data_IF_920726817899
#
_entry.id   IF_920726817899
#
_cell.length_a   1.000
_cell.length_b   1.000
_cell.length_c   1.000
_cell.angle_alpha   90.00
_cell.angle_beta   90.00
_cell.angle_gamma   90.00
#
_symmetry.space_group_name_H-M   'P 1'
#
loop_
_entity.id
_entity.type
_entity.pdbx_description
1 polymer ?
#
# COMPACT_ATOMS: atom_id res chain seq x y z
N UNK A 1 -36.21 11.38 -9.29
CA UNK A 1 -35.41 9.71 -9.47
C UNK A 1 -35.02 9.16 -7.79
N UNK A 2 -35.91 8.43 -7.60
CA UNK A 2 -35.88 7.89 -6.53
C UNK A 2 -35.07 6.67 -6.31
N UNK A 3 -34.23 6.34 -7.29
CA UNK A 3 -33.39 4.76 -7.45
C UNK A 3 -32.04 5.55 -7.80
N UNK A 4 -31.43 6.57 -7.30
CA UNK A 4 -30.14 7.19 -7.33
C UNK A 4 -29.51 6.14 -5.80
N UNK A 5 -28.76 5.54 -6.63
CA UNK A 5 -28.09 4.70 -5.12
C UNK A 5 -26.78 5.41 -5.45
N UNK A 6 -25.61 5.79 -6.35
CA UNK A 6 -24.16 6.40 -7.01
C UNK A 6 -23.97 7.54 -7.84
N UNK A 7 -23.52 8.57 -6.81
CA UNK A 7 -23.38 9.69 -7.27
C UNK A 7 -21.64 10.19 -6.94
N UNK A 8 -21.08 10.52 -8.59
CA UNK A 8 -19.70 11.14 -8.58
C UNK A 8 -19.88 12.75 -8.98
N UNK A 9 -19.55 13.64 -8.84
CA UNK A 9 -19.69 14.86 -9.41
C UNK A 9 -18.40 15.56 -9.79
N UNK A 10 -17.04 14.63 -9.58
CA UNK A 10 -15.76 14.93 -8.91
C UNK A 10 -15.29 16.48 -9.83
N UNK A 11 -14.64 16.98 -9.24
CA UNK A 11 -13.92 18.03 -10.69
C UNK A 11 -15.07 18.73 -11.32
N UNK A 12 -16.84 18.72 -10.84
CA UNK A 12 -17.69 19.56 -11.80
C UNK A 12 -17.53 20.66 -11.02
N UNK A 13 -16.99 21.96 -11.52
CA UNK A 13 -16.63 23.01 -10.77
C UNK A 13 -17.94 23.72 -10.66
N UNK A 14 -19.40 23.70 -11.55
CA UNK A 14 -20.14 24.32 -11.62
C UNK A 14 -21.29 23.82 -10.69
N UNK A 15 -20.93 23.13 -10.07
CA UNK A 15 -22.13 22.16 -8.95
C UNK A 15 -22.24 22.74 -7.67
N UNK A 16 -23.05 23.64 -7.52
CA UNK A 16 -23.17 24.20 -6.37
C UNK A 16 -24.11 23.05 -5.32
N UNK A 17 -24.13 24.25 -3.87
CA UNK A 17 -24.92 23.51 -2.63
C UNK A 17 -26.00 23.50 -2.67
N UNK A 18 -26.97 24.20 -3.41
CA UNK A 18 -28.13 23.71 -4.12
C UNK A 18 -28.36 22.87 -5.35
N UNK A 19 -27.75 22.13 -6.36
CA UNK A 19 -27.63 21.28 -6.65
C UNK A 19 -27.52 19.91 -6.26
N UNK A 20 -26.50 20.21 -5.11
CA UNK A 20 -26.12 18.65 -4.00
C UNK A 20 -27.33 18.49 -3.03
N UNK A 21 -28.21 19.77 -2.58
CA UNK A 21 -29.00 19.89 -2.13
C UNK A 21 -30.69 19.35 -2.86
N UNK A 22 -30.49 19.16 -3.96
CA UNK A 22 -31.57 18.81 -5.25
C UNK A 22 -31.36 17.02 -5.38
N UNK A 23 -30.10 16.93 -5.38
CA UNK A 23 -29.97 15.54 -5.58
C UNK A 23 -30.21 14.55 -3.66
N UNK A 24 -29.49 14.99 -3.14
CA UNK A 24 -29.74 14.74 -1.41
C UNK A 24 -31.50 14.20 -1.38
N UNK A 25 -32.07 15.17 -1.69
CA UNK A 25 -33.76 15.58 -1.46
C UNK A 25 -34.32 14.40 -2.51
N UNK A 26 -33.65 14.33 -3.52
CA UNK A 26 -34.29 13.33 -4.54
C UNK A 26 -33.45 11.61 -4.29
N UNK A 27 -32.76 11.43 -3.79
CA UNK A 27 -32.71 10.16 -3.59
C UNK A 27 -32.56 9.66 -2.32
N UNK A 28 -32.70 10.32 -1.40
CA UNK A 28 -33.31 10.03 0.02
C UNK A 28 -32.30 8.97 0.43
N UNK A 29 -32.79 8.05 1.18
CA UNK A 29 -32.45 6.97 1.77
C UNK A 29 -31.72 5.63 0.87
N UNK A 30 -31.74 5.72 -0.34
CA UNK A 30 -31.20 5.33 -1.52
C UNK A 30 -29.82 5.39 -1.89
N UNK A 31 -29.23 6.69 -1.60
CA UNK A 31 -28.16 7.19 -2.08
C UNK A 31 -26.88 6.66 -0.86
N UNK A 32 -26.23 5.52 -1.38
CA UNK A 32 -24.98 4.88 -0.79
C UNK A 32 -23.61 5.29 -0.84
N UNK A 33 -24.14 6.12 -2.51
CA UNK A 33 -22.63 6.68 -2.24
C UNK A 33 -22.40 8.20 -3.03
N UNK A 34 -22.11 8.93 -2.67
CA UNK A 34 -21.86 10.48 -3.17
C UNK A 34 -20.63 10.83 -2.41
N UNK A 35 -19.79 11.08 -4.23
CA UNK A 35 -18.43 11.77 -4.30
C UNK A 35 -18.48 13.10 -4.87
N UNK A 36 -17.94 14.53 -4.26
CA UNK A 36 -17.86 15.70 -4.32
C UNK A 36 -17.06 16.31 -4.30
N UNK A 37 -15.36 15.86 -4.94
CA UNK A 37 -14.09 16.18 -4.65
C UNK A 37 -14.08 17.73 -5.53
N UNK A 38 -13.27 18.45 -5.24
CA UNK A 38 -12.64 19.49 -6.10
C UNK A 38 -13.74 20.38 -6.83
N UNK A 39 -14.85 20.25 -5.83
CA UNK A 39 -16.00 21.58 -6.09
C UNK A 39 -16.15 23.05 -5.65
N UNK A 40 -15.53 23.79 -6.07
CA UNK A 40 -14.89 25.15 -6.03
C UNK A 40 -16.33 25.99 -5.59
N UNK A 41 -17.65 25.81 -6.12
CA UNK A 41 -18.55 26.05 -5.50
C UNK A 41 -19.46 25.82 -4.12
N UNK A 42 -19.09 24.49 -3.81
CA UNK A 42 -19.49 23.33 -2.43
C UNK A 42 -19.02 24.00 -1.18
N UNK A 43 -20.46 24.79 -0.76
CA UNK A 43 -20.32 25.36 0.71
C UNK A 43 -20.59 24.46 1.70
N UNK A 44 -20.43 25.13 3.39
CA UNK A 44 -20.78 23.99 4.10
C UNK A 44 -21.94 23.52 4.19
N UNK A 45 -23.49 24.15 4.13
CA UNK A 45 -24.52 24.35 4.22
C UNK A 45 -24.68 23.12 3.19
N UNK A 46 -24.24 22.09 2.21
CA UNK A 46 -24.31 21.42 1.34
C UNK A 46 -24.47 20.41 2.63
N UNK A 47 -24.22 20.47 3.90
CA UNK A 47 -23.81 19.10 4.60
C UNK A 47 -25.24 18.66 5.19
N UNK A 48 -25.81 20.28 5.43
CA UNK A 48 -27.12 19.86 6.01
C UNK A 48 -28.13 18.98 5.66
N UNK A 49 -28.53 19.06 4.20
CA UNK A 49 -28.92 18.15 3.36
C UNK A 49 -28.51 16.62 3.36
N UNK A 50 -27.64 16.94 2.95
CA UNK A 50 -26.68 15.23 2.89
C UNK A 50 -26.88 14.40 4.47
N UNK A 51 -27.03 14.93 5.51
CA UNK A 51 -26.87 14.49 6.60
C UNK A 51 -28.83 14.24 6.69
N UNK A 52 -29.98 14.95 6.48
CA UNK A 52 -31.49 15.09 6.78
C UNK A 52 -31.91 13.98 5.69
N UNK A 53 -31.14 13.86 4.19
CA UNK A 53 -32.08 13.36 3.86
C UNK A 53 -31.33 11.89 3.32
N UNK A 54 -29.61 11.60 3.13
CA UNK A 54 -29.23 10.50 3.28
C UNK A 54 -28.26 9.73 4.04
N UNK A 55 -29.62 9.24 4.96
CA UNK A 55 -29.54 8.50 6.13
C UNK A 55 -29.00 7.13 5.45
N UNK A 56 -28.86 6.72 4.30
CA UNK A 56 -28.27 5.15 4.03
C UNK A 56 -26.72 5.76 3.26
N UNK A 57 -26.36 6.53 3.47
CA UNK A 57 -24.93 7.01 2.65
C UNK A 57 -23.81 5.84 3.82
N UNK A 58 -23.17 5.05 2.53
CA UNK A 58 -22.01 4.38 2.97
C UNK A 58 -20.47 5.08 2.46
N UNK A 59 -20.47 5.74 1.32
CA UNK A 59 -19.36 6.51 0.85
C UNK A 59 -19.45 7.92 0.97
N UNK A 60 -18.82 8.78 1.25
CA UNK A 60 -19.00 10.15 1.48
C UNK A 60 -17.01 11.16 1.04
N UNK A 61 -17.02 11.19 -0.07
CA UNK A 61 -15.89 11.81 -0.39
C UNK A 61 -16.27 13.60 -0.82
N UNK A 62 -15.43 14.65 0.09
CA UNK A 62 -15.49 16.05 -0.06
C UNK A 62 -14.21 16.49 -0.10
N UNK A 63 -12.90 15.39 -0.44
CA UNK A 63 -11.69 16.45 -0.41
C UNK A 63 -11.39 17.48 -1.56
N UNK A 64 -10.73 17.99 -1.03
CA UNK A 64 -9.92 19.26 -2.11
C UNK A 64 -8.45 18.81 -2.42
N UNK A 65 -8.35 18.35 -3.36
CA UNK A 65 -6.76 18.44 -3.47
C UNK A 65 -6.40 19.81 -3.52
N UNK A 66 -5.08 19.56 -2.46
CA UNK A 66 -4.34 21.19 -2.38
C UNK A 66 -3.69 21.91 -3.90
N UNK A 67 -3.00 21.25 -4.79
CA UNK A 67 -2.85 21.70 -6.09
C UNK A 67 -4.08 22.70 -6.37
N UNK A 68 -5.19 21.69 -6.84
CA UNK A 68 -6.03 22.23 -7.26
C UNK A 68 -6.51 23.73 -6.79
N UNK A 69 -6.75 23.43 -4.92
CA UNK A 69 -6.77 24.74 -4.27
C UNK A 69 -6.45 25.69 -4.77
N UNK A 70 -4.98 25.46 -4.67
CA UNK A 70 -3.50 26.62 -5.12
C UNK A 70 -3.66 27.08 -6.34
N UNK A 71 -4.02 26.52 -7.30
CA UNK A 71 -3.84 27.04 -8.48
C UNK A 71 -5.33 27.97 -8.92
N UNK A 72 -6.28 27.39 -7.88
CA UNK A 72 -7.86 28.35 -8.68
C UNK A 72 -7.59 29.47 -7.62
N UNK A 73 -7.02 29.88 -6.23
CA UNK A 73 -7.19 30.91 -6.05
C UNK A 73 -5.74 31.92 -6.61
N UNK A 74 -5.01 31.57 -7.50
CA UNK A 74 -4.02 32.07 -8.40
C UNK A 74 -4.59 32.72 -9.71
N UNK A 75 -5.22 31.98 -9.81
CA UNK A 75 -5.84 32.26 -11.01
C UNK A 75 -7.13 32.92 -11.66
N UNK A 76 -7.90 33.60 -10.33
CA UNK A 76 -9.35 33.35 -10.82
C UNK A 76 -9.50 34.88 -9.89
N UNK A 77 -8.94 35.32 -8.88
CA UNK A 77 -9.48 36.62 -8.77
C UNK A 77 -10.64 36.75 -7.37
N UNK A 78 -10.59 35.63 -6.83
CA UNK A 78 -11.25 35.45 -5.52
C UNK A 78 -12.94 35.02 -5.38
N UNK A 79 -13.84 34.87 -5.90
CA UNK A 79 -15.04 34.16 -5.95
C UNK A 79 -15.04 32.19 -5.61
N UNK A 80 -13.96 31.75 -5.96
CA UNK A 80 -13.89 30.30 -5.93
C UNK A 80 -13.31 30.36 -4.39
N UNK A 81 -14.53 29.62 -3.21
CA UNK A 81 -13.88 29.32 -2.06
C UNK A 81 -14.28 27.88 -1.72
N UNK A 82 -13.46 27.33 -2.16
CA UNK A 82 -13.89 25.34 -2.12
C UNK A 82 -14.19 25.43 -0.53
N UNK A 83 -14.67 24.03 -0.33
CA UNK A 83 -15.46 23.87 0.96
C UNK A 83 -14.68 23.99 2.56
N UNK A 84 -14.64 24.82 2.93
CA UNK A 84 -14.40 24.75 4.55
C UNK A 84 -15.17 24.77 5.47
N UNK A 85 -15.20 23.47 6.31
CA UNK A 85 -16.04 22.85 6.99
C UNK A 85 -15.79 24.01 8.47
N UNK A 86 -16.45 24.86 9.06
CA UNK A 86 -16.08 25.65 10.16
C UNK A 86 -16.57 25.30 11.74
N UNK A 87 -18.02 25.03 10.86
CA UNK A 87 -19.04 24.73 12.23
C UNK A 87 -18.77 22.99 12.31
N UNK A 88 -18.46 22.42 13.57
CA UNK A 88 -18.19 21.08 13.93
C UNK A 88 -20.01 20.79 14.35
N UNK A 89 -21.04 21.34 14.13
CA UNK A 89 -22.14 20.94 14.76
C UNK A 89 -22.58 20.44 13.18
N UNK A 90 -22.48 20.58 12.26
CA UNK A 90 -22.89 20.54 10.88
C UNK A 90 -22.43 18.83 10.76
N UNK A 91 -21.14 18.58 10.50
CA UNK A 91 -20.56 17.99 10.46
C UNK A 91 -21.12 16.36 11.45
N UNK A 92 -20.62 17.31 12.39
CA UNK A 92 -21.45 16.07 13.81
C UNK A 92 -22.85 15.71 13.53
N UNK A 93 -24.29 16.70 13.27
CA UNK A 93 -24.85 15.89 12.88
C UNK A 93 -25.04 14.89 11.13
N UNK A 94 -24.54 15.27 10.86
CA UNK A 94 -23.85 14.65 9.23
C UNK A 94 -23.63 12.84 9.41
N UNK A 95 -22.55 13.02 11.05
CA UNK A 95 -22.33 11.64 11.11
C UNK A 95 -22.96 11.25 12.50
N UNK A 96 -23.98 11.34 12.84
CA UNK A 96 -25.13 10.65 13.85
C UNK A 96 -26.54 10.27 13.01
N UNK A 97 -26.50 11.01 11.75
CA UNK A 97 -27.32 10.68 10.39
C UNK A 97 -27.20 9.19 9.63
N UNK A 98 -25.65 9.45 9.47
CA UNK A 98 -25.00 8.74 8.39
C UNK A 98 -24.62 7.84 9.21
N UNK A 99 -25.21 6.64 9.73
CA UNK A 99 -24.88 5.64 10.66
C UNK A 99 -24.00 4.60 9.80
N UNK A 100 -24.10 4.60 8.37
CA UNK A 100 -23.91 3.34 7.94
C UNK A 100 -22.29 3.82 7.30
N UNK A 101 -22.09 4.80 7.49
CA UNK A 101 -20.76 5.21 6.47
C UNK A 101 -19.35 4.32 6.56
N UNK A 102 -19.10 4.00 5.86
CA UNK A 102 -17.96 3.07 6.13
C UNK A 102 -16.91 3.90 5.64
N UNK A 103 -16.91 5.15 4.85
CA UNK A 103 -15.50 5.78 4.19
C UNK A 103 -16.21 7.02 3.72
N UNK A 104 -15.63 8.02 4.48
CA UNK A 104 -15.04 9.21 4.76
C UNK A 104 -14.00 9.87 4.44
N UNK A 105 -14.02 10.59 3.56
CA UNK A 105 -12.89 11.65 3.02
C UNK A 105 -13.05 12.95 2.93
N UNK A 106 -12.20 13.59 4.19
CA UNK A 106 -11.90 14.99 4.08
C UNK A 106 -10.89 15.56 4.31
N UNK A 107 -10.22 15.50 3.12
CA UNK A 107 -8.82 16.04 3.07
C UNK A 107 -9.20 17.63 2.54
N UNK A 108 -8.57 18.20 3.28
CA UNK A 108 -8.11 19.59 2.64
C UNK A 108 -9.61 20.76 3.06
N UNK A 109 -10.35 20.13 3.65
CA UNK A 109 -11.77 20.73 3.95
C UNK A 109 -12.30 21.38 5.17
N UNK A 110 -11.13 20.57 6.05
CA UNK A 110 -11.57 21.42 7.38
C UNK A 110 -10.62 22.26 7.72
N UNK A 111 -11.04 23.41 8.74
CA UNK A 111 -10.99 24.44 8.80
C UNK A 111 -9.39 24.75 9.63
N UNK A 112 -8.27 25.62 9.16
CA UNK A 112 -7.28 25.47 10.20
C UNK A 112 -7.14 25.45 11.79
N UNK A 113 -8.25 25.64 12.31
CA UNK A 113 -8.66 26.17 13.74
C UNK A 113 -9.85 25.00 14.25
N UNK A 114 -9.87 24.32 13.51
CA UNK A 114 -11.17 22.91 13.38
C UNK A 114 -10.57 22.22 15.24
N UNK A 115 -11.61 22.50 16.36
CA UNK A 115 -11.37 22.11 17.26
C UNK A 115 -12.12 21.08 17.74
N UNK A 116 -13.38 20.50 16.81
CA UNK A 116 -14.52 19.68 17.17
C UNK A 116 -14.04 17.74 17.52
N UNK A 117 -12.91 17.35 17.30
CA UNK A 117 -12.17 16.29 17.25
C UNK A 117 -12.96 15.26 18.26
N UNK A 118 -12.76 15.46 18.98
CA UNK A 118 -13.15 15.08 20.47
C UNK A 118 -14.72 14.69 19.76
N UNK A 119 -16.04 15.55 19.82
CA UNK A 119 -17.00 14.85 19.37
C UNK A 119 -17.04 14.41 17.63
N UNK A 120 -16.44 14.80 17.45
CA UNK A 120 -16.33 13.87 15.84
C UNK A 120 -15.61 12.76 15.96
N UNK A 121 -15.20 12.00 16.86
CA UNK A 121 -14.26 10.78 17.06
C UNK A 121 -15.71 10.15 18.12
N UNK A 122 -16.40 10.87 18.69
CA UNK A 122 -17.88 10.33 19.68
C UNK A 122 -18.87 9.79 19.05
N UNK A 123 -19.28 10.49 17.47
CA UNK A 123 -20.30 10.38 16.56
C UNK A 123 -19.75 9.85 15.60
N UNK A 124 -18.43 9.48 15.20
CA UNK A 124 -18.48 8.78 13.58
C UNK A 124 -18.54 7.17 14.27
N UNK A 125 -19.26 6.34 12.69
CA UNK A 125 -19.62 5.13 12.65
C UNK A 125 -18.33 4.33 13.60
N UNK A 126 -18.60 3.23 14.16
CA UNK A 126 -17.26 2.02 14.61
C UNK A 126 -16.79 1.24 13.53
N UNK A 127 -17.89 1.18 12.58
CA UNK A 127 -17.53 0.38 11.99
C UNK A 127 -16.58 1.25 10.35
N UNK A 128 -16.57 1.91 10.20
CA UNK A 128 -15.89 2.98 9.57
C UNK A 128 -14.66 2.21 9.45
N UNK A 129 -14.07 1.85 7.61
CA UNK A 129 -12.93 1.50 7.07
C UNK A 129 -12.08 2.09 6.62
N UNK A 130 -12.33 3.37 6.23
CA UNK A 130 -11.50 4.24 5.59
C UNK A 130 -11.60 5.49 5.83
N UNK A 131 -10.69 6.61 6.50
CA UNK A 131 -10.68 7.59 6.68
C UNK A 131 -9.58 8.33 6.27
N UNK A 132 -9.60 9.93 5.63
CA UNK A 132 -8.68 11.06 5.16
C UNK A 132 -8.96 11.84 6.03
N UNK A 133 -7.63 12.80 6.39
CA UNK A 133 -7.63 13.92 7.09
C UNK A 133 -6.02 14.90 6.82
N UNK A 134 -6.26 14.50 5.05
CA UNK A 134 -5.11 15.28 5.25
C UNK A 134 -5.04 16.76 5.42
N UNK A 135 -4.21 17.73 5.58
CA UNK A 135 -4.40 19.10 5.72
C UNK A 135 -5.24 19.41 7.19
N UNK A 136 -5.54 18.69 7.96
CA UNK A 136 -6.06 18.94 9.52
C UNK A 136 -5.30 18.92 10.30
N UNK A 137 -4.37 20.16 10.27
CA UNK A 137 -3.62 21.31 11.09
C UNK A 137 -3.88 20.81 12.69
N UNK A 138 -4.54 20.78 12.86
CA UNK A 138 -5.02 20.91 14.68
C UNK A 138 -5.45 19.21 14.97
N UNK A 139 -5.33 18.57 14.19
CA UNK A 139 -5.71 17.23 14.86
C UNK A 139 -4.26 16.54 15.35
N UNK A 140 -4.00 16.04 16.64
CA UNK A 140 -3.29 16.01 17.68
C UNK A 140 -3.19 14.31 18.08
N UNK A 141 -2.19 14.01 19.03
CA UNK A 141 -2.30 12.50 19.35
C UNK A 141 -3.18 12.34 20.32
N UNK A 142 -3.94 12.98 21.42
CA UNK A 142 -5.80 13.15 21.89
C UNK A 142 -6.67 12.72 21.28
N UNK A 143 -6.60 13.34 19.95
CA UNK A 143 -7.71 13.60 18.68
C UNK A 143 -7.54 12.00 18.18
N UNK A 144 -6.21 11.53 17.89
CA UNK A 144 -5.90 10.07 17.16
C UNK A 144 -6.06 8.86 18.43
N UNK A 145 -6.14 9.34 19.82
CA UNK A 145 -6.48 8.07 20.52
C UNK A 145 -7.86 8.29 20.92
N UNK A 146 -8.60 9.34 20.84
CA UNK A 146 -10.27 9.36 20.93
C UNK A 146 -10.81 8.56 19.61
N UNK A 147 -10.01 9.05 17.90
CA UNK A 147 -10.42 8.42 17.42
C UNK A 147 -10.01 6.54 17.17
N UNK A 148 -9.66 6.38 17.52
CA UNK A 148 -8.89 4.94 17.65
C UNK A 148 -9.91 3.91 18.62
N UNK A 149 -10.05 4.78 19.59
CA UNK A 149 -10.80 4.22 20.66
C UNK A 149 -12.44 4.07 20.14
N UNK A 150 -12.87 4.63 19.22
CA UNK A 150 -14.17 4.83 19.07
C UNK A 150 -14.49 4.05 17.50
N UNK A 151 -13.19 3.62 16.48
CA UNK A 151 -13.03 2.99 15.22
C UNK A 151 -12.22 1.76 15.27
N UNK A 152 -12.74 0.57 16.16
CA UNK A 152 -12.07 -0.21 16.29
C UNK A 152 -11.36 -0.91 14.73
N UNK A 153 -12.28 -0.71 13.71
CA UNK A 153 -12.56 -1.71 12.55
C UNK A 153 -11.98 -0.95 10.92
N UNK A 154 -11.53 0.29 11.37
CA UNK A 154 -10.80 1.24 10.75
C UNK A 154 -9.47 0.36 10.22
N UNK A 155 -9.58 0.21 8.86
CA UNK A 155 -8.33 -0.37 7.58
C UNK A 155 -7.68 1.02 7.32
N UNK A 156 -8.28 1.93 7.02
CA UNK A 156 -7.41 2.83 6.18
C UNK A 156 -7.58 4.35 6.72
N UNK A 157 -6.34 4.98 7.23
CA UNK A 157 -6.45 6.16 7.75
C UNK A 157 -5.21 7.10 6.87
N UNK A 158 -5.85 8.01 6.76
CA UNK A 158 -4.66 8.74 6.10
C UNK A 158 -4.70 10.50 6.73
N UNK A 159 -3.57 10.61 6.93
CA UNK A 159 -2.94 11.79 7.97
C UNK A 159 -1.89 12.53 7.02
N UNK A 160 -2.03 13.57 5.93
CA UNK A 160 -0.70 14.29 6.05
C UNK A 160 -0.75 15.63 6.42
N UNK A 161 -0.17 16.23 6.49
CA UNK A 161 -0.06 17.81 6.94
C UNK A 161 -0.22 18.26 8.14
N UNK A 162 -0.66 17.11 8.77
CA UNK A 162 -1.08 17.12 10.16
C UNK A 162 0.26 17.80 11.24
N UNK A 163 0.13 19.02 11.71
CA UNK A 163 1.41 19.61 12.57
C UNK A 163 1.36 19.54 13.97
N UNK A 164 0.54 19.23 14.44
CA UNK A 164 -0.06 19.26 15.73
C UNK A 164 0.09 17.32 16.70
N UNK A 165 0.49 16.46 15.49
CA UNK A 165 0.63 15.24 16.08
C UNK A 165 1.93 15.30 16.09
N UNK A 166 2.18 14.98 17.57
CA UNK A 166 3.58 14.61 17.79
C UNK A 166 4.07 13.33 18.08
N UNK A 167 3.13 11.78 18.04
CA UNK A 167 3.35 10.89 18.61
C UNK A 167 2.21 9.86 17.15
N UNK A 168 2.42 9.10 16.65
CA UNK A 168 1.56 7.92 15.87
C UNK A 168 1.47 6.81 17.05
N UNK A 169 1.99 7.10 18.43
CA UNK A 169 2.19 5.71 19.09
C UNK A 169 1.18 5.12 19.84
N UNK A 170 -0.27 6.00 20.10
CA UNK A 170 -1.61 4.88 19.74
C UNK A 170 -1.88 4.53 18.95
N UNK A 171 -1.86 4.81 17.81
CA UNK A 171 -1.77 3.53 16.45
C UNK A 171 -1.48 1.96 16.58
N UNK A 172 -0.32 2.32 17.98
CA UNK A 172 0.84 1.02 17.61
C UNK A 172 -0.28 -0.13 18.81
N UNK A 173 -1.12 0.74 19.42
CA UNK A 173 -1.42 -0.13 20.23
C UNK A 173 -2.62 -1.30 19.68
N UNK A 174 -3.77 -0.92 18.78
CA UNK A 174 -4.81 -1.64 18.07
C UNK A 174 -3.93 -3.24 16.74
N UNK A 175 -2.63 -2.28 16.43
CA UNK A 175 -1.98 -3.33 15.35
C UNK A 175 -0.59 -4.22 15.81
N UNK A 176 -0.34 -4.12 17.09
CA UNK A 176 0.64 -4.78 18.02
C UNK A 176 -0.17 -5.75 17.87
N UNK A 177 0.61 -7.13 17.32
CA UNK A 177 1.18 -8.24 17.81
C UNK A 177 1.33 -7.85 18.73
N UNK A 178 1.23 -7.72 20.15
CA UNK A 178 1.83 -6.87 21.31
C UNK A 178 3.61 -7.58 21.47
N UNK A 179 4.10 -8.47 20.53
CA UNK A 179 5.56 -9.24 20.27
C UNK A 179 5.42 -9.98 19.13
N UNK A 180 5.50 -9.69 18.37
CA UNK A 180 5.92 -10.45 17.25
C UNK A 180 6.70 -11.41 17.21
N UNK A 181 7.80 -11.80 17.98
CA UNK A 181 8.57 -11.80 18.29
C UNK A 181 8.18 -13.33 19.40
N UNK A 182 7.03 -12.81 20.01
CA UNK A 182 6.18 -14.19 20.70
C UNK A 182 5.42 -14.97 19.77
N UNK A 183 5.10 -14.48 18.96
CA UNK A 183 3.93 -14.83 18.11
C UNK A 183 4.29 -15.27 17.13
N UNK A 184 5.50 -15.12 16.83
CA UNK A 184 6.35 -16.00 15.84
C UNK A 184 6.36 -17.55 15.70
N UNK A 185 7.03 -17.69 17.15
CA UNK A 185 7.06 -19.45 17.50
C UNK A 185 5.79 -20.30 17.27
N UNK A 186 4.52 -19.09 18.27
CA UNK A 186 3.31 -20.07 18.18
C UNK A 186 3.01 -20.13 16.81
N UNK A 187 3.02 -19.42 15.80
CA UNK A 187 2.16 -19.58 14.22
C UNK A 187 3.20 -20.56 13.76
N UNK A 188 4.38 -20.31 13.87
CA UNK A 188 5.31 -21.51 12.70
C UNK A 188 4.99 -22.71 13.76
N UNK A 189 5.06 -23.00 14.78
CA UNK A 189 4.46 -24.14 15.35
C UNK A 189 2.67 -24.51 14.70
N UNK A 190 2.41 -23.87 14.47
CA UNK A 190 1.03 -24.09 14.26
C UNK A 190 1.59 -24.06 12.74
N UNK A 191 1.74 -23.95 11.89
CA UNK A 191 2.14 -24.03 10.70
C UNK A 191 2.76 -25.32 10.63
N UNK A 192 3.60 -26.01 11.26
CA UNK A 192 4.25 -26.76 11.05
C UNK A 192 3.49 -27.98 11.88
N UNK A 193 2.16 -28.17 12.95
CA UNK A 193 1.62 -28.93 12.72
C UNK A 193 0.31 -29.36 11.63
N UNK A 194 -0.39 -28.12 11.49
CA UNK A 194 -1.15 -28.31 10.41
C UNK A 194 0.00 -28.75 8.83
N UNK A 195 1.15 -28.84 8.41
CA UNK A 195 1.93 -29.28 7.68
C UNK A 195 1.76 -31.17 7.65
N UNK A 196 2.34 -31.22 9.23
CA UNK A 196 2.68 -32.74 9.93
C UNK A 196 0.81 -33.89 9.62
N UNK A 197 -0.10 -32.80 10.32
CA UNK A 197 -1.52 -33.09 10.16
C UNK A 197 -1.68 -33.69 8.45
N UNK A 198 -1.40 -32.62 7.96
CA UNK A 198 -1.81 -33.12 6.55
C UNK A 198 -1.27 -33.87 5.38
N UNK A 199 -0.03 -34.23 6.04
CA UNK A 199 1.30 -35.56 5.60
C UNK A 199 0.98 -36.54 6.43
N UNK A 200 0.15 -37.38 7.49
CA UNK A 200 -0.16 -37.87 8.22
C UNK A 200 -1.30 -38.47 7.69
N UNK A 201 -2.64 -37.47 6.82
CA UNK A 201 -3.62 -38.06 6.59
C UNK A 201 -3.36 -39.01 5.15
N UNK A 202 -1.96 -38.51 4.55
CA UNK A 202 -1.85 -38.75 2.94
C UNK A 202 -1.35 -40.48 3.49
N UNK A 203 -0.32 -40.78 4.27
CA UNK A 203 -0.20 -41.94 4.21
C UNK A 203 -0.98 -43.11 4.66
N UNK A 204 -2.13 -42.70 5.47
CA UNK A 204 -2.92 -43.30 6.00
C UNK A 204 -4.39 -43.80 5.08
N UNK A 205 -4.02 -42.98 3.66
CA UNK A 205 -4.89 -43.50 3.08
C UNK A 205 -4.42 -44.06 1.32
N UNK A 206 -3.24 -44.75 1.73
CA UNK A 206 -2.68 -45.56 0.74
C UNK A 206 -3.49 -46.56 0.45
N UNK A 207 -4.07 -47.07 -1.11
CA UNK A 207 -5.24 -48.21 -1.35
C UNK A 207 -4.91 -49.38 -0.79
N UNK A 208 -5.26 -50.28 0.04
CA UNK A 208 -4.78 -51.37 -0.22
C UNK A 208 -4.89 -52.00 -1.18
N UNK A 209 -3.91 -52.85 -1.98
CA UNK A 209 -3.36 -53.36 -2.92
C UNK A 209 -4.48 -54.07 -3.90
N UNK A 210 -5.61 -53.72 -3.74
CA UNK A 210 -6.44 -54.44 -4.17
C UNK A 210 -6.77 -54.96 -5.88
N UNK A 211 -6.84 -55.95 -6.87
CA UNK A 211 -6.19 -55.84 -8.08
C UNK A 211 -7.64 -55.69 -8.84
N UNK A 212 -8.85 -54.75 -8.51
CA UNK A 212 -9.96 -54.89 -9.49
C UNK A 212 -10.57 -53.10 -9.68
N UNK A 213 -10.04 -52.81 -11.14
CA UNK A 213 -10.67 -51.83 -11.11
C UNK A 213 -12.09 -51.95 -11.35
N UNK A 214 -12.88 -51.17 -10.22
CA UNK A 214 -14.20 -50.18 -10.61
C UNK A 214 -14.18 -49.08 -10.63
N UNK A 215 -14.67 -48.41 -11.64
CA UNK A 215 -14.54 -47.01 -12.34
C UNK A 215 -15.92 -46.35 -11.38
N UNK A 216 -15.00 -45.75 -10.01
CA UNK A 216 -15.85 -45.05 -9.25
C UNK A 216 -15.31 -43.06 -9.03
N UNK A 217 -16.44 -42.76 -9.43
CA UNK A 217 -15.61 -41.34 -9.31
C UNK A 217 -15.36 -40.80 -8.25
N UNK A 218 -15.67 -41.41 -6.90
CA UNK A 218 -15.19 -40.69 -5.65
C UNK A 218 -13.45 -41.15 -5.67
N UNK A 219 -13.03 -41.32 -6.69
CA UNK A 219 -11.32 -41.65 -6.13
C UNK A 219 -10.54 -40.07 -6.38
N UNK A 220 -11.13 -39.08 -7.08
CA UNK A 220 -10.76 -38.04 -7.48
C UNK A 220 -10.70 -36.93 -6.07
N UNK A 221 -11.81 -36.58 -5.29
CA UNK A 221 -11.86 -36.31 -4.20
C UNK A 221 -10.75 -36.30 -3.14
N UNK A 222 -9.93 -37.61 -3.34
CA UNK A 222 -9.00 -37.75 -1.84
C UNK A 222 -7.50 -37.63 -2.21
N UNK A 223 -7.28 -37.29 -3.57
CA UNK A 223 -5.63 -37.16 -4.07
C UNK A 223 -5.90 -35.46 -3.84
N UNK A 224 -4.47 -35.02 -3.48
CA UNK A 224 -4.46 -33.85 -3.82
C UNK A 224 -4.16 -33.49 -4.62
N UNK A 225 -4.75 -32.27 -5.42
CA UNK A 225 -4.28 -31.89 -6.99
C UNK A 225 -2.80 -31.36 -7.03
N UNK A 226 -1.92 -31.79 -8.29
CA UNK A 226 -0.42 -31.35 -8.52
C UNK A 226 -0.04 -30.24 -7.98
N UNK A 227 -0.81 -29.10 -8.12
CA UNK A 227 -0.53 -28.00 -7.51
C UNK A 227 -0.80 -27.54 -6.18
N UNK A 228 -1.61 -28.06 -5.63
CA UNK A 228 -1.47 -28.14 -3.82
C UNK A 228 -0.33 -28.67 -3.31
N UNK A 229 -0.13 -30.17 -3.69
CA UNK A 229 1.24 -30.51 -3.25
C UNK A 229 2.80 -30.02 -3.58
N UNK A 230 2.60 -28.87 -4.52
CA UNK A 230 3.73 -28.17 -4.95
C UNK A 230 3.52 -26.90 -3.98
N UNK A 231 2.33 -26.52 -3.55
CA UNK A 231 2.60 -25.57 -2.47
C UNK A 231 2.59 -25.79 -1.42
N UNK A 232 1.98 -26.71 -1.31
CA UNK A 232 2.76 -27.51 0.43
C UNK A 232 4.10 -27.21 0.66
N UNK A 233 4.93 -28.07 -0.35
CA UNK A 233 6.02 -28.31 -0.33
C UNK A 233 7.06 -27.10 -0.64
N UNK A 234 6.23 -26.62 -1.06
CA UNK A 234 7.01 -24.76 -0.74
C UNK A 234 6.67 -24.31 0.33
N UNK A 235 5.50 -24.40 1.38
CA UNK A 235 5.45 -23.70 2.55
C UNK A 235 6.28 -24.30 3.12
N UNK A 236 6.55 -25.95 3.42
CA UNK A 236 7.68 -27.03 3.65
C UNK A 236 9.09 -26.26 3.68
N UNK A 237 9.06 -25.81 2.78
CA UNK A 237 10.68 -25.48 2.57
C UNK A 237 10.79 -24.37 3.22
N UNK A 238 9.70 -22.88 2.86
CA UNK A 238 9.78 -21.89 3.64
C UNK A 238 9.98 -21.59 4.99
N UNK A 239 9.38 -22.64 5.88
CA UNK A 239 9.27 -22.78 7.16
C UNK A 239 10.58 -23.72 7.87
N UNK A 240 11.23 -24.70 7.22
CA UNK A 240 12.48 -25.52 7.67
C UNK A 240 13.36 -24.13 7.50
N UNK A 241 13.49 -23.17 6.39
CA UNK A 241 14.27 -22.21 6.07
C UNK A 241 14.18 -21.08 7.83
N UNK A 242 12.87 -20.73 7.81
CA UNK A 242 12.54 -20.11 8.88
C UNK A 242 13.18 -20.66 10.34
N UNK A 243 13.42 -21.92 10.15
CA UNK A 243 13.74 -22.32 11.51
C UNK A 243 15.28 -22.39 11.59
N UNK A 244 15.96 -23.08 10.42
CA UNK A 244 17.38 -22.82 10.31
C UNK A 244 18.03 -21.51 11.00
N UNK A 245 17.40 -20.24 9.67
CA UNK A 245 17.87 -18.87 10.45
C UNK A 245 17.98 -18.18 11.70
N UNK A 246 17.22 -19.36 12.70
CA UNK A 246 16.52 -18.83 14.02
C UNK A 246 15.85 -17.73 14.09
N UNK A 247 14.55 -17.36 12.75
CA UNK A 247 14.32 -16.25 12.23
C UNK A 247 13.62 -15.69 13.55
N UNK A 248 13.46 -16.15 14.21
CA UNK A 248 12.73 -15.58 16.24
C UNK A 248 13.89 -14.77 16.53
N UNK A 249 15.09 -14.62 16.59
CA UNK A 249 16.05 -13.71 16.77
C UNK A 249 16.04 -12.86 15.43
N UNK A 250 16.29 -12.78 14.12
CA UNK A 250 16.56 -11.70 13.49
C UNK A 250 15.16 -10.94 13.49
N UNK A 251 14.30 -11.69 13.78
CA UNK A 251 12.54 -10.87 14.18
C UNK A 251 12.88 -10.20 15.61
N UNK A 252 13.41 -10.12 16.44
CA UNK A 252 13.74 -9.40 17.37
C UNK A 252 14.07 -7.83 16.90
N UNK A 253 15.49 -7.87 16.55
CA UNK A 253 15.72 -6.54 16.24
C UNK A 253 14.66 -5.70 15.18
N UNK A 254 14.24 -6.51 14.27
CA UNK A 254 13.18 -5.66 12.96
C UNK A 254 12.08 -5.68 13.41
N UNK A 255 10.74 -4.83 14.06
CA UNK A 255 9.46 -4.90 14.68
C UNK A 255 8.93 -5.06 12.79
N UNK A 256 8.80 -4.28 11.99
CA UNK A 256 8.25 -4.45 10.77
C UNK A 256 8.82 -5.70 9.59
N UNK A 257 9.82 -5.89 9.51
CA UNK A 257 9.76 -7.29 8.82
C UNK A 257 8.96 -8.56 9.83
N UNK A 258 9.25 -8.20 11.04
CA UNK A 258 8.94 -9.68 11.86
C UNK A 258 7.12 -9.54 11.01
N UNK A 259 6.78 -8.29 11.50
CA UNK A 259 5.12 -8.50 11.33
C UNK A 259 4.68 -8.43 9.97
N UNK A 260 5.21 -8.14 9.17
CA UNK A 260 4.57 -8.40 8.21
C UNK A 260 5.19 -10.09 7.59
N UNK A 261 6.51 -10.96 7.97
CA UNK A 261 6.53 -12.29 8.06
C UNK A 261 5.99 -12.95 8.30
N UNK A 262 5.41 -12.46 9.94
CA UNK A 262 4.01 -13.13 10.56
C UNK A 262 3.01 -12.81 10.09
N UNK A 263 2.22 -11.85 9.28
CA UNK A 263 1.38 -11.84 8.66
C UNK A 263 1.41 -12.78 7.02
N UNK A 264 2.35 -13.12 7.06
CA UNK A 264 1.99 -14.00 5.95
C UNK A 264 2.07 -15.87 6.19
N UNK A 265 2.61 -15.32 7.76
CA UNK A 265 2.98 -17.06 8.45
C UNK A 265 1.50 -17.61 8.27
N UNK A 266 0.59 -16.39 9.49
CA UNK A 266 -0.71 -16.75 9.42
C UNK A 266 -1.62 -17.44 7.96
N UNK A 267 -1.43 -16.34 7.04
CA UNK A 267 -2.02 -16.69 5.78
C UNK A 267 -2.17 -17.75 5.08
N UNK A 268 -0.66 -18.53 5.50
CA UNK A 268 -0.15 -19.87 5.50
C UNK A 268 -0.77 -20.84 5.99
N UNK A 269 -1.18 -20.27 7.48
CA UNK A 269 -1.79 -21.74 7.94
C UNK A 269 -2.85 -21.60 7.63
N UNK A 270 -3.87 -20.52 7.68
CA UNK A 270 -5.39 -20.49 7.06
C UNK A 270 -5.28 -20.98 6.03
N UNK A 271 -4.49 -21.18 4.60
CA UNK A 271 -4.56 -21.92 3.99
C UNK A 271 -4.01 -23.59 4.01
N UNK A 272 -3.33 -23.85 4.94
CA UNK A 272 -3.14 -25.14 5.16
C UNK A 272 -4.53 -26.02 5.71
N UNK A 273 -4.86 -25.01 6.46
CA UNK A 273 -6.38 -25.51 7.48
C UNK A 273 -7.39 -25.59 6.18
N UNK A 274 -7.49 -24.96 5.16
CA UNK A 274 -8.55 -24.83 4.48
C UNK A 274 -8.10 -26.31 3.80
N UNK A 275 -6.93 -26.53 3.03
CA UNK A 275 -6.97 -27.96 2.07
C UNK A 275 -6.98 -28.83 3.46
N UNK A 276 -6.62 -29.11 4.66
CA UNK A 276 -6.95 -30.12 5.25
C UNK A 276 -8.68 -30.01 5.28
N UNK A 277 -9.51 -28.96 5.63
CA UNK A 277 -10.79 -29.11 5.72
C UNK A 277 -11.59 -29.43 4.42
N UNK A 278 -11.02 -29.13 3.06
CA UNK A 278 -11.04 -29.66 1.88
C UNK A 278 -11.16 -30.98 2.00
N UNK A 279 -10.25 -31.85 2.41
CA UNK A 279 -10.20 -33.59 2.70
C UNK A 279 -11.02 -34.11 3.19
N UNK A 280 -11.88 -33.31 4.43
CA UNK A 280 -12.35 -33.74 4.68
C UNK A 280 -14.38 -34.07 4.32
N UNK A 281 -14.64 -33.24 3.32
CA UNK A 281 -15.83 -32.60 2.63
C UNK A 281 -15.79 -34.03 1.49
N UNK A 282 -17.24 -34.39 1.62
CA UNK A 282 -18.01 -35.49 0.25
C UNK A 282 -18.27 -35.13 -0.65
N UNK A 283 -18.02 -35.61 -2.22
CA UNK A 283 -17.66 -34.86 -3.66
C UNK A 283 -18.71 -33.70 -3.25
N UNK A 284 -19.95 -34.16 -2.91
CA UNK A 284 -20.89 -32.56 -3.16
C UNK A 284 -20.29 -31.61 -2.31
N UNK A 285 -20.03 -31.98 -1.03
CA UNK A 285 -19.47 -30.67 -0.57
C UNK A 285 -18.44 -29.88 -1.07
N UNK A 286 -17.68 -30.50 -1.66
CA UNK A 286 -16.04 -30.25 -1.93
C UNK A 286 -16.50 -28.94 -3.29
N UNK A 287 -17.89 -29.30 -4.24
CA UNK A 287 -18.66 -28.66 -5.57
C UNK A 287 -18.89 -27.38 -5.15
N UNK A 288 -19.75 -27.14 -3.47
CA UNK A 288 -20.55 -26.54 -2.85
C UNK A 288 -19.36 -25.19 -2.56
N UNK A 289 -18.41 -25.95 -1.55
CA UNK A 289 -16.94 -25.30 -1.39
C UNK A 289 -16.55 -24.62 -2.88
N UNK A 290 -15.90 -24.98 -3.73
CA UNK A 290 -15.14 -24.74 -4.70
C UNK A 290 -15.95 -23.14 -5.03
N UNK A 291 -17.19 -23.71 -5.74
CA UNK A 291 -17.86 -22.38 -5.95
C UNK A 291 -17.75 -21.11 -5.42
N UNK A 292 -18.05 -21.39 -3.71
CA UNK A 292 -17.96 -20.49 -2.65
C UNK A 292 -16.82 -19.65 -2.38
N UNK A 293 -15.64 -20.57 -2.58
CA UNK A 293 -14.06 -20.17 -2.23
C UNK A 293 -13.39 -20.04 -3.81
N UNK A 294 -13.12 -20.52 -5.08
CA UNK A 294 -12.75 -20.38 -6.43
C UNK A 294 -11.30 -20.41 -6.13
N UNK A 295 -10.81 -22.37 -6.03
CA UNK A 295 -9.85 -22.85 -5.68
C UNK A 295 -8.58 -22.06 -6.38
N UNK A 296 -9.04 -21.95 -7.52
CA UNK A 296 -7.64 -21.92 -8.67
C UNK A 296 -6.50 -20.65 -7.87
N UNK A 297 -7.89 -19.42 -7.80
CA UNK A 297 -6.87 -18.16 -6.65
C UNK A 297 -6.05 -18.58 -5.76
N UNK A 298 -6.87 -18.98 -5.13
CA UNK A 298 -6.37 -19.54 -3.87
C UNK A 298 -4.63 -20.39 -3.35
N UNK A 299 -4.54 -20.93 -4.68
CA UNK A 299 -3.42 -21.72 -4.83
C UNK A 299 -1.91 -20.68 -5.34
N UNK A 300 -2.37 -19.78 -6.05
CA UNK A 300 -1.18 -18.73 -6.91
C UNK A 300 -1.41 -18.07 -5.83
N UNK A 301 -2.30 -17.27 -4.97
CA UNK A 301 -2.13 -16.24 -3.77
C UNK A 301 -1.10 -17.06 -2.96
N UNK A 302 -1.45 -18.27 -2.59
CA UNK A 302 -0.76 -19.40 -1.41
C UNK A 302 1.16 -18.97 -2.04
N UNK A 303 1.36 -19.19 -3.75
CA UNK A 303 2.79 -19.27 -3.91
C UNK A 303 3.37 -18.06 -3.77
N UNK A 304 2.20 -16.81 -4.31
CA UNK A 304 2.70 -15.42 -4.17
C UNK A 304 3.36 -14.91 -2.87
N UNK A 305 2.30 -15.51 -1.47
CA UNK A 305 2.51 -15.59 -0.34
C UNK A 305 4.09 -15.64 0.12
N UNK A 306 4.07 -17.63 -0.12
CA UNK A 306 5.62 -17.75 0.07
C UNK A 306 6.26 -17.39 -0.18
N UNK A 307 6.55 -16.71 -1.95
CA UNK A 307 7.46 -15.85 -2.26
C UNK A 307 7.66 -14.98 -1.91
N UNK A 308 6.42 -14.33 -1.73
CA UNK A 308 7.00 -12.73 -0.55
C UNK A 308 7.23 -13.08 0.58
N UNK A 309 7.11 -13.52 1.80
CA UNK A 309 8.08 -14.19 2.53
C UNK A 309 9.53 -14.70 2.50
N UNK A 310 9.34 -15.33 1.51
CA UNK A 310 11.30 -15.94 0.74
C UNK A 310 11.75 -14.30 0.39
N UNK A 311 11.32 -13.53 -0.22
CA UNK A 311 11.65 -12.24 -0.54
C UNK A 311 11.85 -11.69 0.78
N UNK A 312 10.98 -11.29 1.55
CA UNK A 312 11.46 -10.29 3.22
C UNK A 312 12.28 -11.11 3.93
N UNK A 313 12.65 -12.75 4.20
CA UNK A 313 13.58 -13.19 4.29
C UNK A 313 14.91 -13.13 3.64
N UNK A 314 15.00 -13.15 2.36
CA UNK A 314 16.14 -12.74 1.56
C UNK A 314 16.71 -11.14 1.79
N UNK A 315 15.56 -10.67 1.98
CA UNK A 315 15.91 -8.90 2.63
C UNK A 315 16.23 -8.37 3.81
N UNK A 316 15.66 -9.47 4.56
CA UNK A 316 16.40 -9.22 5.68
C UNK A 316 17.84 -9.65 6.06
N UNK A 317 17.98 -10.95 4.94
CA UNK A 317 19.53 -11.79 4.86
C UNK A 317 20.32 -10.80 3.75
N UNK A 318 19.98 -9.15 3.20
CA UNK A 318 20.24 -8.91 2.26
C UNK A 318 22.01 -8.15 2.10
N UNK A 319 22.64 -9.76 1.62
CA UNK A 319 23.76 -9.41 1.04
C UNK A 319 23.25 -9.56 -0.47
N UNK A 320 24.31 -9.03 -1.44
CA UNK A 320 24.56 -8.93 -2.93
C UNK A 320 23.84 -10.07 -3.45
N UNK A 321 23.64 -11.20 -3.21
CA UNK A 321 23.20 -12.88 -3.70
C UNK A 321 21.76 -12.62 -3.52
N UNK A 322 20.64 -11.95 -2.58
CA UNK A 322 19.80 -11.95 -2.37
C UNK A 322 19.45 -10.68 -3.25
N UNK A 323 19.60 -9.40 -3.56
CA UNK A 323 19.45 -8.47 -4.84
C UNK A 323 19.38 -9.69 -5.99
N UNK A 324 20.22 -10.67 -6.61
CA UNK A 324 20.54 -11.47 -7.66
C UNK A 324 19.46 -12.51 -7.64
N UNK A 325 18.70 -13.22 -6.64
CA UNK A 325 17.88 -13.86 -6.55
C UNK A 325 16.93 -12.85 -6.83
N UNK A 326 16.31 -11.94 -6.10
CA UNK A 326 15.27 -11.07 -6.43
C UNK A 326 14.99 -10.45 -8.16
N UNK A 327 16.45 -10.69 -8.46
CA UNK A 327 16.24 -10.18 -9.79
C UNK A 327 16.19 -11.58 -10.76
N UNK A 328 16.41 -12.42 -10.98
CA UNK A 328 16.49 -13.95 -11.54
C UNK A 328 14.64 -14.37 -11.20
N UNK A 329 13.95 -13.91 -10.29
CA UNK A 329 12.89 -15.02 -9.97
C UNK A 329 11.47 -13.62 -10.10
N UNK A 330 12.01 -12.29 -9.80
CA UNK A 330 10.84 -11.73 -9.93
C UNK A 330 10.33 -10.68 -11.26
N UNK A 331 10.22 -11.48 -12.23
CA UNK A 331 9.89 -10.61 -13.39
C UNK A 331 8.86 -9.74 -13.74
N UNK A 332 8.08 -10.02 -13.22
CA UNK A 332 6.57 -9.79 -12.79
C UNK A 332 6.58 -8.23 -11.49
N UNK A 333 7.74 -7.92 -11.14
CA UNK A 333 7.23 -6.88 -10.26
C UNK A 333 7.29 -5.58 -11.06
N UNK A 334 6.02 -4.64 -10.31
CA UNK A 334 5.76 -3.19 -10.22
C UNK A 334 6.13 -2.59 -9.26
N UNK A 335 6.54 -2.71 -8.31
CA UNK A 335 6.73 -1.50 -7.35
C UNK A 335 7.87 -2.10 -6.55
N UNK A 336 9.30 -1.48 -6.83
CA UNK A 336 10.54 -1.80 -6.02
C UNK A 336 10.82 -0.97 -4.81
N UNK A 337 11.29 -0.77 -3.63
CA UNK A 337 11.98 0.44 -2.82
C UNK A 337 12.91 -0.56 -2.11
N UNK A 338 14.17 0.31 -2.32
CA UNK A 338 15.37 0.30 -1.45
C UNK A 338 15.94 1.44 -0.64
N UNK A 339 16.45 0.88 0.48
CA UNK A 339 16.54 2.24 1.49
C UNK A 339 17.47 1.91 2.16
N UNK A 340 19.02 1.89 2.02
CA UNK A 340 20.08 0.76 2.64
C UNK A 340 20.48 2.01 4.39
N UNK A 341 19.58 3.00 4.36
CA UNK A 341 19.47 3.21 6.11
C UNK A 341 19.44 2.56 7.22
N UNK A 342 17.78 1.65 5.96
CA UNK A 342 17.47 0.65 7.37
C UNK A 342 18.13 -0.66 7.41
N UNK A 343 18.98 -0.94 6.45
CA UNK A 343 20.08 -2.01 6.80
C UNK A 343 21.40 -1.89 7.64
N UNK A 344 21.60 -1.05 8.26
CA UNK A 344 22.70 -0.92 8.63
C UNK A 344 22.43 -0.15 10.50
N UNK A 345 21.54 0.82 10.28
CA UNK A 345 21.08 1.10 12.39
C UNK A 345 20.90 0.14 12.97
N UNK A 346 20.55 -1.52 12.73
CA UNK A 346 20.36 -2.15 13.52
C UNK A 346 21.08 -3.02 14.29
N UNK A 347 22.45 -2.68 13.76
CA UNK A 347 23.45 -3.61 14.33
C UNK A 347 24.69 -2.80 14.71
N UNK A 348 24.58 -1.12 14.63
CA UNK A 348 25.55 -0.51 14.73
C UNK A 348 25.53 0.37 15.85
N UNK A 349 25.06 -0.21 17.02
CA UNK A 349 25.02 0.66 18.89
C UNK A 349 25.95 -0.16 19.24
N UNK A 350 26.88 -0.48 19.23
CA UNK A 350 28.14 -1.06 20.17
C UNK A 350 29.44 -1.19 20.05
N UNK A 351 29.89 -0.82 18.65
CA UNK A 351 31.81 -0.96 18.37
C UNK A 351 31.89 0.71 18.02
N UNK A 352 32.40 1.24 18.80
CA UNK A 352 33.37 2.14 18.12
C UNK A 352 34.85 1.95 18.21
N UNK A 353 34.94 1.44 16.79
CA UNK A 353 36.57 1.42 16.08
C UNK A 353 36.60 0.86 15.03
N UNK A 354 35.90 0.40 14.39
CA UNK A 354 35.88 -0.26 12.91
C UNK A 354 35.32 0.65 11.66
N UNK A 355 36.43 0.49 10.99
CA UNK A 355 36.32 0.77 9.32
C UNK A 355 35.00 0.63 8.49
N UNK A 356 33.53 1.30 8.89
CA UNK A 356 32.94 0.06 8.42
C UNK A 356 32.56 0.72 7.10
N UNK A 357 32.86 -0.58 6.27
CA UNK A 357 32.13 -0.52 4.72
C UNK A 357 30.87 -0.76 4.85
N UNK A 358 29.87 0.37 4.51
CA UNK A 358 28.60 0.40 3.89
C UNK A 358 28.39 -0.51 2.98
N UNK A 359 27.24 -0.86 3.21
CA UNK A 359 26.67 -1.80 1.26
C UNK A 359 26.58 -0.95 0.74
N UNK A 360 27.04 -0.55 -0.55
CA UNK A 360 27.25 0.40 -1.62
C UNK A 360 27.09 -0.54 -2.67
N UNK A 361 26.14 -0.31 -3.58
CA UNK A 361 26.14 -0.99 -4.72
C UNK A 361 27.27 -0.46 -5.70
N UNK A 362 28.33 -0.85 -5.76
CA UNK A 362 29.59 -0.09 -6.04
C UNK A 362 29.37 -1.36 -7.46
N UNK A 363 28.62 -2.23 -7.31
CA UNK A 363 28.32 -3.34 -8.98
C UNK A 363 27.19 -2.14 -9.61
N UNK A 364 27.53 -2.03 -10.91
CA UNK A 364 26.31 -1.06 -11.32
C UNK A 364 26.22 -2.58 -12.02
N UNK A 365 26.62 -3.21 -12.42
CA UNK A 365 25.69 -4.94 -13.34
C UNK A 365 24.86 -4.82 -12.63
N UNK A 366 24.62 -5.45 -11.09
CA UNK A 366 23.21 -5.82 -10.61
C UNK A 366 22.05 -5.38 -10.54
N UNK A 367 22.15 -3.93 -10.19
CA UNK A 367 21.68 -2.65 -10.46
C UNK A 367 20.68 -3.07 -12.11
N UNK A 368 21.58 -3.11 -13.08
CA UNK A 368 21.09 -3.24 -14.30
C UNK A 368 20.50 -4.27 -14.41
N UNK A 369 21.17 -5.59 -13.70
CA UNK A 369 20.81 -6.75 -14.06
C UNK A 369 19.13 -6.71 -13.88
N UNK A 370 18.55 -6.20 -12.82
CA UNK A 370 17.86 -6.26 -11.98
C UNK A 370 16.44 -5.69 -12.58
N UNK A 371 16.82 -4.31 -13.26
CA UNK A 371 16.06 -3.49 -14.44
C UNK A 371 15.80 -4.37 -15.65
N UNK A 372 16.55 -5.03 -16.38
CA UNK A 372 16.53 -6.13 -17.59
C UNK A 372 15.49 -6.67 -17.14
N UNK A 373 15.56 -7.65 -15.79
CA UNK A 373 14.97 -8.26 -15.81
C UNK A 373 13.18 -8.01 -15.36
N UNK A 374 12.89 -6.82 -14.62
CA UNK A 374 11.95 -6.81 -14.24
C UNK A 374 10.75 -5.93 -15.23
N UNK A 375 10.33 -6.20 -16.16
CA UNK A 375 9.92 -5.98 -17.62
C UNK A 375 8.92 -5.11 -17.32
N UNK A 376 7.74 -5.50 -15.95
CA UNK A 376 6.96 -4.80 -15.57
C UNK A 376 6.77 -3.77 -14.36
N UNK A 377 8.45 -3.23 -14.31
CA UNK A 377 8.46 -2.35 -12.97
C UNK A 377 7.84 -0.94 -13.60
N UNK A 378 6.74 -0.57 -12.48
CA UNK A 378 6.07 0.68 -12.51
C UNK A 378 6.98 1.80 -11.92
N UNK A 379 7.26 1.17 -10.58
CA UNK A 379 7.24 2.00 -9.41
C UNK A 379 8.67 2.00 -9.01
N UNK A 380 10.09 2.70 -8.97
CA UNK A 380 11.20 2.57 -8.69
C UNK A 380 11.57 3.27 -7.12
N UNK A 381 11.54 2.87 -5.98
CA UNK A 381 12.90 4.32 -5.41
C UNK A 381 14.07 3.52 -4.64
N UNK A 382 15.17 4.08 -5.03
CA UNK A 382 16.40 3.79 -4.55
C UNK A 382 16.93 5.63 -3.59
N UNK A 383 16.83 4.42 -2.11
CA UNK A 383 17.57 5.84 -1.21
C UNK A 383 18.95 5.31 -0.57
N UNK A 384 20.28 6.24 -1.04
CA UNK A 384 21.63 6.17 -0.59
C UNK A 384 21.75 4.43 -0.93
N UNK A 385 21.70 4.12 -1.88
CA UNK A 385 21.75 2.69 -2.34
C UNK A 385 23.12 2.56 -3.04
N UNK A 386 23.01 3.85 -3.80
CA UNK A 386 24.19 3.70 -4.58
C UNK A 386 25.11 4.75 -3.89
N UNK A 387 26.53 4.16 -3.55
CA UNK A 387 27.51 5.04 -3.29
C UNK A 387 27.61 6.25 -3.68
N UNK A 388 28.44 7.05 -2.97
CA UNK A 388 28.32 8.51 -2.96
C UNK A 388 29.31 9.24 -4.26
N UNK A 389 29.56 7.80 -5.36
CA UNK A 389 30.83 8.20 -5.71
C UNK A 389 30.48 7.25 -7.44
N UNK A 390 28.74 6.69 -7.54
CA UNK A 390 28.69 5.57 -8.39
C UNK A 390 28.28 6.17 -9.71
N UNK A 391 29.30 6.16 -10.72
CA UNK A 391 29.47 6.15 -12.03
C UNK A 391 28.54 5.55 -13.25
N UNK A 392 27.70 4.39 -12.92
CA UNK A 392 27.18 3.60 -13.77
C UNK A 392 25.36 4.62 -14.24
N UNK A 393 25.52 5.49 -13.65
CA UNK A 393 24.08 6.53 -14.14
C UNK A 393 23.96 6.25 -15.68
N UNK A 394 24.50 6.33 -16.42
CA UNK A 394 24.14 6.02 -17.97
C UNK A 394 23.68 5.25 -18.37
N UNK A 395 24.31 4.24 -17.63
CA UNK A 395 24.26 2.48 -18.10
C UNK A 395 22.76 2.06 -17.26
N UNK A 396 22.02 2.68 -16.17
CA UNK A 396 21.28 2.40 -15.36
C UNK A 396 19.87 3.64 -16.15
N UNK A 397 20.34 4.27 -16.86
CA UNK A 397 19.57 5.60 -17.57
C UNK A 397 19.23 4.47 -18.78
N UNK A 398 19.69 3.77 -19.21
CA UNK A 398 20.09 2.79 -20.56
C UNK A 398 18.83 1.98 -20.79
N UNK A 399 18.95 1.28 -19.32
CA UNK A 399 18.74 -0.21 -19.19
C UNK A 399 17.43 -0.08 -18.39
N UNK A 400 17.24 0.90 -17.67
CA UNK A 400 15.66 1.29 -17.23
C UNK A 400 14.10 1.09 -18.08
N UNK A 401 13.80 0.12 -17.57
CA UNK A 401 12.13 -0.08 -18.33
C UNK A 401 11.57 1.34 -18.90
N UNK A 402 10.92 0.88 -19.60
CA UNK A 402 10.66 2.01 -20.83
C UNK A 402 8.95 2.49 -20.01
N UNK A 403 8.17 1.58 -19.50
CA UNK A 403 7.10 1.57 -18.66
C UNK A 403 7.16 2.20 -17.45
N UNK A 404 8.06 2.54 -16.93
CA UNK A 404 8.30 3.19 -15.67
C UNK A 404 7.02 4.61 -15.61
N UNK A 405 6.62 4.45 -14.33
CA UNK A 405 5.91 5.68 -14.28
C UNK A 405 6.32 6.17 -12.93
N UNK A 406 6.97 6.19 -11.82
CA UNK A 406 7.50 6.69 -10.86
C UNK A 406 9.12 6.46 -10.57
N UNK A 407 9.69 7.24 -10.59
CA UNK A 407 11.28 6.84 -10.51
C UNK A 407 11.49 7.93 -9.30
N UNK A 408 12.01 7.56 -7.60
CA UNK A 408 12.93 8.25 -6.78
C UNK A 408 14.00 7.73 -6.59
N UNK A 409 15.18 8.82 -6.75
CA UNK A 409 16.28 8.62 -6.69
C UNK A 409 17.12 9.28 -5.22
N UNK A 410 17.51 8.99 -4.30
CA UNK A 410 17.61 9.52 -3.04
C UNK A 410 19.13 9.37 -2.83
N UNK A 411 19.73 10.42 -2.43
CA UNK A 411 21.80 10.53 -2.30
C UNK A 411 22.45 10.35 -4.02
N UNK A 412 21.13 10.70 -4.93
CA UNK A 412 21.93 10.25 -6.19
C UNK A 412 23.15 11.33 -6.50
N UNK A 413 24.02 11.70 -5.48
CA UNK A 413 25.01 12.98 -5.68
C UNK A 413 25.86 13.29 -6.92
N UNK A 414 25.86 12.44 -8.25
CA UNK A 414 26.81 12.32 -9.36
C UNK A 414 25.56 11.81 -10.36
N UNK A 415 24.06 12.36 -10.51
CA UNK A 415 23.90 12.13 -11.52
C UNK A 415 24.25 13.47 -12.21
N UNK A 416 24.07 13.28 -13.33
CA UNK A 416 24.27 14.28 -14.37
C UNK A 416 23.61 14.24 -15.65
N UNK A 417 23.43 15.52 -16.40
CA UNK A 417 22.22 15.91 -17.12
C UNK A 417 22.22 14.99 -18.45
N UNK A 418 23.43 14.34 -18.42
CA UNK A 418 23.77 13.31 -19.43
C UNK A 418 22.87 11.68 -19.71
N UNK A 419 23.30 11.50 -18.06
CA UNK A 419 22.42 10.29 -17.39
C UNK A 419 20.58 10.73 -17.52
N UNK A 420 20.15 11.90 -17.24
CA UNK A 420 19.02 12.34 -17.26
C UNK A 420 18.26 12.21 -18.73
N UNK A 421 18.89 13.06 -19.44
CA UNK A 421 19.04 12.94 -21.16
C UNK A 421 18.58 11.70 -21.28
N UNK A 422 19.18 10.79 -21.04
CA UNK A 422 18.95 9.20 -21.52
C UNK A 422 17.75 8.64 -20.47
N UNK A 423 17.83 8.85 -19.71
CA UNK A 423 16.03 8.37 -19.02
C UNK A 423 15.38 8.83 -19.46
N UNK A 424 15.47 10.47 -20.15
CA UNK A 424 14.06 10.20 -20.47
C UNK A 424 13.57 10.26 -21.50
N UNK A 425 14.93 10.13 -22.76
CA UNK A 425 14.37 9.34 -23.82
C UNK A 425 13.84 8.17 -23.84
N UNK A 426 14.11 7.37 -22.61
CA UNK A 426 13.90 5.73 -22.59
C UNK A 426 12.88 5.52 -21.73
N UNK A 427 12.36 6.42 -20.95
CA UNK A 427 10.96 6.36 -20.14
C UNK A 427 10.10 7.44 -20.68
N UNK A 428 9.39 7.19 -21.52
CA UNK A 428 8.80 8.30 -22.44
C UNK A 428 7.25 8.51 -21.07
N UNK A 429 6.53 7.24 -20.51
CA UNK A 429 5.77 7.32 -19.66
C UNK A 429 5.94 7.57 -18.41
N UNK A 430 7.09 8.16 -18.02
CA UNK A 430 7.42 8.26 -16.77
C UNK A 430 6.31 10.05 -16.18
N UNK A 431 5.79 9.36 -15.30
CA UNK A 431 4.89 10.21 -14.66
C UNK A 431 5.62 11.27 -12.96
N UNK A 432 6.40 10.79 -12.90
CA UNK A 432 6.65 10.85 -10.75
C UNK A 432 8.48 10.89 -11.64
N UNK A 433 9.40 11.91 -11.29
CA UNK A 433 10.74 11.92 -11.15
C UNK A 433 11.18 12.51 -9.88
N UNK A 434 11.20 11.88 -8.47
CA UNK A 434 12.09 12.24 -7.71
C UNK A 434 13.14 12.48 -7.37
N UNK A 435 14.35 13.89 -7.69
CA UNK A 435 15.76 13.65 -7.53
C UNK A 435 16.07 14.19 -5.75
N UNK A 436 16.83 13.74 -5.27
CA UNK A 436 16.99 14.45 -4.08
C UNK A 436 18.46 14.44 -3.65
N UNK A 437 19.16 15.59 -3.54
CA UNK A 437 21.08 15.40 -3.16
C UNK A 437 21.80 15.03 -4.47
N UNK A 438 20.79 15.69 -5.01
CA UNK A 438 21.66 15.55 -6.65
C UNK A 438 22.54 16.92 -6.77
N UNK A 439 23.67 17.40 -7.04
CA UNK A 439 24.71 18.51 -6.67
C UNK A 439 24.74 19.13 -8.11
N UNK A 440 24.82 18.32 -9.06
CA UNK A 440 25.35 18.70 -10.47
C UNK A 440 24.39 18.70 -11.83
N UNK A 441 23.28 19.08 -11.52
CA UNK A 441 22.42 19.46 -12.59
C UNK A 441 22.27 20.41 -13.18
N UNK A 442 22.84 21.25 -13.92
CA UNK A 442 23.27 22.64 -14.53
C UNK A 442 22.10 23.55 -15.57
N UNK A 443 21.46 22.31 -16.53
CA UNK A 443 20.70 22.46 -17.54
C UNK A 443 19.39 21.42 -17.55
N UNK A 444 19.07 20.68 -16.49
CA UNK A 444 18.07 19.58 -16.39
C UNK A 444 16.42 20.10 -17.07
N UNK A 445 15.91 21.81 -16.72
CA UNK A 445 15.19 22.35 -17.19
C UNK A 445 14.80 22.22 -18.71
N UNK A 446 15.89 22.57 -19.41
CA UNK A 446 15.70 23.17 -20.62
C UNK A 446 16.07 21.50 -21.45
N UNK A 447 15.92 20.40 -20.90
CA UNK A 447 16.29 19.24 -21.27
C UNK A 447 15.15 18.02 -21.25
N UNK A 448 14.36 18.53 -20.21
CA UNK A 448 13.06 18.29 -19.81
C UNK A 448 11.76 18.02 -21.33
N UNK A 449 12.17 19.23 -21.29
CA UNK A 449 11.02 20.54 -22.11
C UNK A 449 11.41 19.81 -23.51
N UNK A 450 12.40 19.29 -24.19
CA UNK A 450 12.65 18.89 -25.48
C UNK A 450 12.64 17.70 -25.90
N UNK A 451 12.71 16.90 -24.56
CA UNK A 451 12.70 15.58 -24.77
C UNK A 451 11.64 14.73 -24.43
N UNK A 452 10.37 15.02 -23.84
CA UNK A 452 9.54 14.64 -23.82
C UNK A 452 8.46 14.92 -24.74
N UNK A 453 7.89 14.40 -25.66
CA UNK A 453 7.11 13.98 -27.01
C UNK A 453 5.83 14.57 -27.02
N UNK A 454 4.95 15.11 -27.97
CA UNK A 454 3.96 16.15 -27.59
C UNK A 454 2.71 15.24 -27.05
N UNK A 455 2.69 13.88 -26.94
CA UNK A 455 1.74 13.52 -25.86
C UNK A 455 1.86 13.71 -24.38
N UNK A 456 3.08 14.24 -24.11
CA UNK A 456 3.03 15.01 -22.76
C UNK A 456 2.11 16.22 -22.91
N UNK A 457 1.98 17.11 -24.04
CA UNK A 457 1.92 18.37 -24.37
C UNK A 457 0.33 18.72 -24.15
N UNK A 458 -0.58 17.70 -24.77
CA UNK A 458 -2.04 17.17 -24.93
C UNK A 458 -2.79 17.25 -23.25
N UNK A 459 -2.26 16.86 -22.16
CA UNK A 459 -2.45 16.93 -21.07
C UNK A 459 -1.66 18.26 -20.33
N UNK A 460 -2.35 19.51 -20.66
CA UNK A 460 -1.71 20.69 -19.64
C UNK A 460 -0.90 19.79 -18.20
N UNK A 461 0.70 20.18 -18.59
CA UNK A 461 1.21 19.84 -17.61
C UNK A 461 1.03 20.60 -16.34
N UNK A 462 0.27 20.08 -15.39
CA UNK A 462 0.31 20.45 -14.24
C UNK A 462 1.79 20.20 -13.31
N UNK A 463 2.35 20.65 -12.97
CA UNK A 463 3.64 20.76 -12.68
C UNK A 463 4.61 18.84 -12.26
N UNK A 464 5.08 19.10 -13.26
CA UNK A 464 5.89 17.68 -13.01
C UNK A 464 6.99 18.43 -11.81
N UNK A 465 7.14 18.11 -10.40
CA UNK A 465 6.98 18.39 -9.11
C UNK A 465 8.57 18.41 -9.43
N UNK A 466 9.34 18.54 -10.28
CA UNK A 466 10.88 18.12 -9.56
C UNK A 466 11.66 19.12 -8.59
N UNK A 467 11.12 18.17 -7.53
CA UNK A 467 11.09 19.22 -5.95
C UNK A 467 12.96 19.08 -6.30
N UNK A 468 13.66 20.27 -6.66
CA UNK A 468 15.21 20.18 -6.12
C UNK A 468 14.79 20.57 -4.82
N UNK A 469 15.34 19.32 -3.61
CA UNK A 469 15.61 20.10 -2.12
C UNK A 469 16.90 20.02 -2.44
N UNK A 470 17.72 21.09 -2.57
CA UNK A 470 19.56 21.61 -2.41
C UNK A 470 19.19 20.96 -1.14
N UNK A 471 20.60 20.54 -0.99
CA UNK A 471 21.32 20.73 0.68
C UNK A 471 21.62 21.73 1.05
N UNK A 472 21.19 22.20 1.72
CA UNK A 472 21.95 23.93 2.31
C UNK A 472 23.22 23.29 2.94
N UNK A 473 25.24 24.29 2.46
CA UNK A 473 25.99 23.88 2.82
C UNK A 473 25.90 24.30 4.42
N UNK A 474 26.25 23.20 5.16
CA UNK A 474 26.96 23.16 6.36
C UNK A 474 28.00 23.85 6.65
#
# INVERSE_FOLDING_TARGET
>A
CIALGSVVLDGCIEVTSRGVRHIAKCSRKNLWRLSLRDLPLLREKALEPIAKYCTGLRFLALDVNRLVKETWVKGTGSDYKFLSIKDTGLLIELLKRCSSLETLKLSNVLDEHFAGWEDFAKNINPYLRTLSFAGAATFNDASLKSLTKNTPFLRELRLSGVRSLESAQCLLKPLQIDHPSRLSPFYMTQLQEQLEALVRNDTALAPPSSPFPLCCPAEMANTLDKNTREAIKSIDLLLKRMQEHNVAGLLQSNHDASTKILWHVVALVDFVRRVRARRKLSAHEYEEWEDLTGTKLAHERCNEIAERAESILDAVDATEESLRKIAKYCTGLRFLALDVNLLIKDTLAKEEDSEYKFLSIEDTGLLIELLKRCSSLETLKLSNVLGKEFAGWEDFAKNINPYLRTLSLAGAATFKDASLKSLAKKTPFLRELRLSGVRSLESAHCLLQSSLGPRAQGQRFGAAQIAFIPLLPS
#
